data_IF_336301025749
#
_entry.id   IF_336301025749
#
_cell.length_a   1.000
_cell.length_b   1.000
_cell.length_c   1.000
_cell.angle_alpha   90.00
_cell.angle_beta   90.00
_cell.angle_gamma   90.00
#
_symmetry.space_group_name_H-M   'P 1'
#
loop_
_entity.id
_entity.type
_entity.pdbx_description
1 polymer ?
#
# COMPACT_ATOMS: atom_id res chain seq x y z
N UNK A 1 13.10 -38.75 -21.33
CA UNK A 1 12.53 -37.79 -20.49
C UNK A 1 11.84 -37.02 -20.13
N UNK A 2 10.67 -37.02 -19.10
CA UNK A 2 9.12 -36.26 -19.19
C UNK A 2 9.88 -34.54 -19.32
N UNK A 3 9.41 -34.28 -19.61
CA UNK A 3 9.64 -32.22 -19.34
C UNK A 3 8.03 -31.93 -18.52
N UNK A 4 8.37 -31.12 -17.68
CA UNK A 4 7.41 -30.76 -16.83
C UNK A 4 6.61 -29.70 -18.05
N UNK A 5 5.32 -30.00 -18.24
CA UNK A 5 4.52 -29.09 -18.95
C UNK A 5 3.30 -28.46 -18.05
N UNK A 6 3.31 -27.07 -17.75
CA UNK A 6 2.37 -26.47 -17.11
C UNK A 6 1.15 -25.56 -17.62
N UNK A 7 0.23 -26.14 -17.47
CA UNK A 7 -1.44 -25.16 -17.71
C UNK A 7 -0.59 -23.45 -17.22
N UNK A 8 -1.45 -22.58 -18.31
CA UNK A 8 -1.53 -21.04 -17.55
C UNK A 8 -2.05 -21.34 -16.11
N UNK A 9 -3.08 -21.96 -15.86
CA UNK A 9 -3.60 -21.73 -14.13
C UNK A 9 -2.49 -22.13 -13.41
N UNK A 10 -1.86 -23.18 -13.60
CA UNK A 10 -1.25 -23.97 -12.72
C UNK A 10 0.72 -22.47 -12.66
N UNK A 11 0.68 -21.96 -13.60
CA UNK A 11 1.65 -20.99 -13.48
C UNK A 11 1.25 -19.55 -12.89
N UNK A 12 0.06 -19.46 -13.04
CA UNK A 12 -0.50 -18.45 -12.62
C UNK A 12 -0.73 -18.60 -11.00
N UNK A 13 -1.11 -19.66 -10.55
CA UNK A 13 -1.29 -20.04 -9.31
C UNK A 13 0.02 -20.36 -8.68
N UNK A 14 1.01 -20.57 -9.24
CA UNK A 14 2.29 -20.65 -8.45
C UNK A 14 2.65 -19.44 -7.98
N UNK A 15 2.56 -18.69 -9.18
CA UNK A 15 3.42 -17.16 -8.54
C UNK A 15 2.33 -16.44 -7.33
N UNK A 16 0.88 -16.73 -7.68
CA UNK A 16 0.06 -16.02 -7.27
C UNK A 16 0.38 -16.86 -5.79
N UNK A 17 1.10 -17.82 -5.48
CA UNK A 17 1.31 -18.48 -4.14
C UNK A 17 2.43 -17.93 -3.53
N UNK A 18 3.33 -17.59 -4.53
CA UNK A 18 4.53 -16.61 -4.25
C UNK A 18 4.60 -15.77 -3.19
N UNK A 19 3.32 -14.79 -4.01
CA UNK A 19 2.65 -13.82 -3.69
C UNK A 19 2.50 -13.36 -2.23
N UNK A 20 1.66 -14.32 -2.11
CA UNK A 20 0.94 -14.92 -0.91
C UNK A 20 2.07 -15.45 0.62
N UNK A 21 2.96 -15.90 0.01
CA UNK A 21 3.91 -16.46 0.80
C UNK A 21 4.73 -15.05 1.27
N UNK A 22 5.00 -13.92 0.58
CA UNK A 22 5.71 -12.62 0.77
C UNK A 22 5.30 -12.42 1.63
N UNK A 23 6.85 -11.87 2.96
CA UNK A 23 5.81 -11.33 4.28
C UNK A 23 6.12 -9.97 3.61
N UNK A 24 6.96 -9.35 3.08
CA UNK A 24 6.53 -7.61 2.63
C UNK A 24 5.35 -7.79 1.99
N UNK A 25 5.37 -7.97 0.89
CA UNK A 25 3.56 -7.77 0.01
C UNK A 25 2.71 -8.00 0.57
N UNK A 26 2.50 -8.78 1.69
CA UNK A 26 0.97 -9.02 2.60
C UNK A 26 0.52 -7.50 3.12
N UNK A 27 1.52 -6.95 3.20
CA UNK A 27 1.10 -5.35 4.13
C UNK A 27 2.36 -4.84 3.89
N UNK A 28 1.90 -3.47 3.26
CA UNK A 28 2.80 -2.76 2.41
C UNK A 28 2.10 -0.89 2.40
N UNK A 29 2.53 -0.26 2.57
CA UNK A 29 2.37 0.99 2.63
C UNK A 29 3.17 1.60 0.88
N UNK A 30 1.98 1.90 0.09
CA UNK A 30 2.51 2.04 -1.15
C UNK A 30 2.00 3.85 -1.61
N UNK A 31 3.30 4.58 -1.87
CA UNK A 31 2.60 5.90 -2.08
C UNK A 31 3.02 6.43 -3.55
N UNK A 32 1.63 6.87 -3.79
CA UNK A 32 1.73 7.54 -5.59
C UNK A 32 0.65 8.34 -5.47
N UNK A 33 0.16 8.93 -7.01
CA UNK A 33 -0.77 9.55 -7.66
C UNK A 33 -2.00 8.83 -8.09
N UNK A 34 -3.31 9.18 -7.44
CA UNK A 34 -4.23 8.92 -8.00
C UNK A 34 -4.54 8.72 -9.41
N UNK A 35 -4.75 7.64 -10.30
CA UNK A 35 -5.32 7.93 -11.82
C UNK A 35 -6.54 6.88 -12.17
N UNK A 36 -7.20 7.06 -12.98
CA UNK A 36 -8.59 6.52 -13.52
C UNK A 36 -9.22 5.81 -12.29
N UNK A 37 -9.48 6.62 -11.37
CA UNK A 37 -10.56 6.15 -10.05
C UNK A 37 -11.62 5.89 -10.71
N UNK A 38 -12.59 5.06 -10.02
CA UNK A 38 -13.82 5.09 -10.50
C UNK A 38 -14.26 3.89 -9.06
N UNK A 39 -15.61 4.39 -8.85
CA UNK A 39 -16.45 3.85 -7.65
C UNK A 39 -17.70 3.31 -8.10
N UNK A 40 -17.56 2.17 -8.23
CA UNK A 40 -18.35 1.22 -9.09
C UNK A 40 -19.56 1.00 -8.03
N UNK A 41 -20.38 0.85 -8.87
CA UNK A 41 -22.06 0.31 -8.43
C UNK A 41 -22.05 -0.48 -7.06
N UNK A 42 -21.26 -1.37 -7.11
CA UNK A 42 -21.24 -2.60 -6.49
C UNK A 42 -20.39 -2.29 -5.08
N UNK A 43 -20.01 -0.57 -4.81
CA UNK A 43 -18.99 -0.29 -3.93
C UNK A 43 -17.96 -0.45 -3.73
N UNK A 44 -17.10 -1.03 -4.50
CA UNK A 44 -15.81 -1.67 -4.78
C UNK A 44 -15.12 -0.18 -5.17
N UNK A 45 -13.77 0.10 -5.19
CA UNK A 45 -13.48 1.37 -5.76
C UNK A 45 -12.05 0.35 -6.56
N UNK A 46 -11.91 1.30 -7.59
CA UNK A 46 -11.12 0.83 -8.57
C UNK A 46 -10.17 2.17 -9.23
N UNK A 47 -9.37 2.04 -8.99
CA UNK A 47 -8.12 3.39 -9.60
C UNK A 47 -6.61 2.53 -9.57
N UNK A 48 -5.71 3.28 -10.03
CA UNK A 48 -4.28 3.07 -10.63
C UNK A 48 -3.76 4.05 -9.33
N UNK A 49 -2.59 3.83 -9.12
CA UNK A 49 -1.18 4.75 -8.35
C UNK A 49 -0.45 4.74 -9.38
N UNK A 50 0.35 5.41 -9.50
CA UNK A 50 0.87 6.26 -10.51
C UNK A 50 1.80 7.12 -9.92
N UNK A 51 3.34 7.23 -10.30
CA UNK A 51 4.23 8.04 -10.15
C UNK A 51 5.27 8.20 -11.57
N UNK A 52 6.06 8.66 -11.75
CA UNK A 52 6.83 8.85 -12.73
C UNK A 52 7.61 7.80 -13.30
N UNK A 53 7.77 6.46 -12.82
CA UNK A 53 7.66 5.31 -13.33
C UNK A 53 7.47 4.35 -13.80
N UNK A 54 6.06 4.02 -13.68
CA UNK A 54 5.27 3.17 -13.47
C UNK A 54 3.78 3.15 -12.64
N UNK A 55 2.84 2.22 -13.25
CA UNK A 55 1.87 2.34 -12.29
C UNK A 55 1.46 0.58 -11.89
N UNK A 56 0.52 1.20 -10.66
CA UNK A 56 0.05 -0.58 -10.16
C UNK A 56 -1.36 -0.10 -10.30
N UNK A 57 -2.43 -0.93 -10.70
CA UNK A 57 -3.52 -1.49 -10.56
C UNK A 57 -3.92 -1.51 -8.85
N UNK A 58 -5.05 -0.73 -8.83
CA UNK A 58 -5.63 -1.12 -7.25
C UNK A 58 -6.81 -0.83 -7.05
N UNK A 59 -7.30 -1.73 -6.16
CA UNK A 59 -8.68 -1.81 -6.02
C UNK A 59 -8.96 -2.35 -4.48
N UNK A 60 -10.39 -1.02 -4.21
CA UNK A 60 -10.58 -1.61 -2.63
C UNK A 60 -11.98 -2.29 -2.13
N UNK A 61 -12.21 -3.28 -1.76
CA UNK A 61 -13.43 -3.76 -1.94
C UNK A 61 -14.64 -3.36 -1.01
N UNK A 62 -15.42 -3.02 -1.10
CA UNK A 62 -16.58 -2.93 -0.21
C UNK A 62 -16.49 -2.50 1.26
N UNK A 63 -16.04 -3.88 1.19
CA UNK A 63 -15.90 -4.40 2.94
C UNK A 63 -14.65 -3.42 3.53
N UNK A 64 -13.79 -2.95 2.59
CA UNK A 64 -12.53 -2.50 3.67
C UNK A 64 -12.74 -1.05 3.45
N UNK A 65 -14.19 -0.19 3.16
CA UNK A 65 -14.63 1.13 2.56
C UNK A 65 -14.30 2.04 4.40
N UNK A 66 -14.09 1.42 4.92
CA UNK A 66 -14.08 2.05 6.75
C UNK A 66 -12.57 2.28 6.73
N UNK A 67 -11.62 1.93 5.69
CA UNK A 67 -10.09 2.69 5.89
C UNK A 67 -9.85 4.14 4.46
N UNK A 68 -11.21 4.46 4.16
CA UNK A 68 -11.07 5.60 3.57
C UNK A 68 -12.02 6.64 3.91
N UNK A 69 -11.69 7.62 4.40
CA UNK A 69 -12.66 8.76 5.44
C UNK A 69 -12.15 10.31 4.36
N UNK A 70 -11.83 10.16 2.89
CA UNK A 70 -11.91 11.26 1.93
C UNK A 70 -12.74 10.44 0.18
N UNK A 71 -13.80 11.20 -0.06
CA UNK A 71 -13.38 11.16 -1.49
C UNK A 71 -12.23 11.04 -2.71
N UNK A 72 -12.03 9.96 -3.47
CA UNK A 72 -10.54 10.19 -3.81
C UNK A 72 -11.19 10.41 -5.15
N UNK A 73 -9.77 11.36 -5.87
CA UNK A 73 -10.14 12.40 -6.88
C UNK A 73 -8.88 12.13 -7.71
N UNK A 74 -8.75 12.39 -9.39
CA UNK A 74 -7.65 12.34 -9.73
C UNK A 74 -6.47 13.27 -9.30
N UNK A 75 -5.52 12.82 -9.62
CA UNK A 75 -4.19 13.76 -9.59
C UNK A 75 -3.96 13.76 -7.89
N UNK A 76 -4.56 13.09 -6.70
CA UNK A 76 -4.46 13.07 -5.47
C UNK A 76 -3.48 12.27 -5.09
N UNK A 77 -2.19 13.10 -4.33
CA UNK A 77 -1.00 12.09 -3.64
C UNK A 77 -1.50 10.85 -2.27
N UNK A 78 -1.63 10.13 -2.61
CA UNK A 78 -1.82 9.16 -1.57
C UNK A 78 -1.02 8.36 -0.74
N UNK A 79 -1.18 7.66 0.25
CA UNK A 79 -0.15 6.48 0.43
C UNK A 79 -1.74 5.64 0.65
N UNK A 80 -1.38 4.10 0.50
CA UNK A 80 -2.30 3.09 0.12
C UNK A 80 -1.56 1.83 1.36
N UNK A 81 -2.23 1.29 2.65
CA UNK A 81 -2.14 0.46 2.70
C UNK A 81 -2.63 -0.80 2.71
N UNK A 82 -1.60 -1.81 2.19
CA UNK A 82 -2.82 -3.22 1.42
C UNK A 82 -1.63 -4.50 1.22
N UNK A 83 -2.21 -5.27 0.78
CA UNK A 83 -1.21 -6.21 0.37
C UNK A 83 -1.41 -6.30 -1.49
N UNK A 84 -0.54 -6.82 -1.74
CA UNK A 84 0.21 -7.12 -3.31
C UNK A 84 -0.19 -8.19 -3.83
N UNK A 85 -0.94 -8.44 -4.90
CA UNK A 85 -1.11 -10.08 -5.10
C UNK A 85 -1.58 -10.62 -6.42
N UNK A 86 -1.30 -11.35 -6.80
CA UNK A 86 -2.03 -11.78 -8.51
C UNK A 86 -3.25 -11.93 -8.60
N UNK A 87 -3.83 -11.25 -9.13
CA UNK A 87 -4.89 -11.43 -10.22
C UNK A 87 -4.93 -13.04 -10.92
N UNK A 88 -5.52 -13.72 -10.59
CA UNK A 88 -5.22 -15.07 -11.86
C UNK A 88 -5.80 -14.68 -13.09
N UNK A 89 -7.10 -14.58 -13.37
CA UNK A 89 -7.52 -14.44 -14.57
C UNK A 89 -6.51 -13.68 -15.36
N UNK A 90 -5.70 -12.73 -15.07
CA UNK A 90 -5.33 -11.49 -16.21
C UNK A 90 -3.60 -12.05 -16.29
N UNK A 91 -3.41 -13.07 -14.61
CA UNK A 91 -1.65 -12.91 -14.73
C UNK A 91 -0.72 -11.94 -14.34
N UNK A 92 -2.09 -10.44 -13.39
CA UNK A 92 -1.34 -9.37 -13.40
C UNK A 92 -1.42 -9.08 -11.68
N UNK A 93 -0.40 -8.39 -11.26
CA UNK A 93 -0.60 -8.24 -9.56
C UNK A 93 -1.54 -6.86 -9.61
N UNK A 94 -1.56 -6.47 -8.47
CA UNK A 94 -2.50 -5.70 -8.06
C UNK A 94 -2.41 -4.98 -6.32
N UNK A 95 -2.66 -4.19 -6.19
CA UNK A 95 -2.37 -3.80 -4.67
C UNK A 95 -3.71 -3.45 -3.84
N UNK A 96 -4.29 -4.35 -3.47
CA UNK A 96 -5.51 -5.18 -1.98
C UNK A 96 -5.58 -3.87 -1.38
N UNK A 97 -6.36 -2.80 -1.10
CA UNK A 97 -6.02 -1.43 -0.33
C UNK A 97 -6.93 -1.93 0.69
N UNK A 98 -6.69 -1.18 1.34
CA UNK A 98 -6.75 -1.69 3.18
C UNK A 98 -7.51 -0.19 4.01
N UNK A 99 -6.09 0.51 3.93
CA UNK A 99 -6.41 1.90 4.18
C UNK A 99 -5.60 2.88 3.23
N UNK A 100 -6.60 3.80 3.33
CA UNK A 100 -6.21 4.90 2.02
C UNK A 100 -6.01 6.38 2.80
N UNK A 101 -5.54 6.80 2.54
CA UNK A 101 -4.71 8.32 3.22
C UNK A 101 -4.61 8.96 1.99
N UNK A 102 -4.16 10.59 2.39
CA UNK A 102 -3.77 11.59 1.67
C UNK A 102 -2.62 11.90 1.73
N UNK A 103 -1.69 11.70 0.85
CA UNK A 103 -0.06 12.32 1.46
C UNK A 103 0.33 13.28 1.61
N UNK A 104 0.74 14.27 2.38
CA UNK A 104 1.15 15.59 3.35
C UNK A 104 -0.16 16.50 3.65
N UNK A 105 -0.92 15.34 4.38
CA UNK A 105 -1.89 15.89 4.83
C UNK A 105 -1.93 15.73 6.24
N UNK A 106 -1.15 14.41 6.96
CA UNK A 106 -0.53 14.29 7.65
C UNK A 106 -0.35 15.61 8.60
N UNK A 107 -1.16 15.42 10.17
CA UNK A 107 -1.18 16.79 11.12
C UNK A 107 0.62 16.59 11.12
N UNK A 108 1.11 17.46 11.61
CA UNK A 108 2.41 17.76 12.54
C UNK A 108 2.53 16.49 13.11
N UNK A 109 1.25 16.45 13.85
CA UNK A 109 1.74 15.63 14.85
C UNK A 109 1.57 14.55 14.26
N UNK A 110 0.82 13.73 13.49
CA UNK A 110 1.15 12.16 12.75
C UNK A 110 2.52 12.27 12.12
N UNK A 111 3.06 13.01 11.43
CA UNK A 111 4.57 13.31 10.86
C UNK A 111 5.41 13.26 12.21
N UNK A 112 5.33 13.33 13.48
CA UNK A 112 6.09 13.44 14.48
C UNK A 112 6.08 11.99 15.22
N UNK A 113 4.69 11.27 15.33
CA UNK A 113 4.68 9.57 15.43
C UNK A 113 5.27 9.12 14.62
N UNK A 114 4.90 9.10 12.95
CA UNK A 114 6.26 8.17 11.82
C UNK A 114 7.38 8.50 12.56
N UNK A 115 7.89 9.55 12.24
CA UNK A 115 9.45 10.10 12.82
C UNK A 115 9.68 8.94 14.12
N UNK A 116 8.83 9.57 15.05
CA UNK A 116 9.15 8.53 16.93
C UNK A 116 9.56 7.49 16.30
N UNK A 117 8.24 6.56 15.83
CA UNK A 117 8.28 5.29 14.70
C UNK A 117 9.27 4.83 14.58
N UNK A 118 10.01 5.39 13.33
CA UNK A 118 11.72 5.15 12.22
C UNK A 118 12.22 4.86 13.29
N UNK A 119 12.34 5.49 14.99
CA UNK A 119 13.76 6.12 15.41
C UNK A 119 13.49 5.03 16.47
N UNK A 120 12.58 4.66 16.45
CA UNK A 120 12.58 3.57 18.00
C UNK A 120 12.83 2.01 17.21
N UNK A 121 12.09 2.21 16.01
CA UNK A 121 12.57 0.90 15.25
C UNK A 121 14.62 0.63 15.20
N UNK A 122 14.99 1.91 14.85
CA UNK A 122 16.44 2.42 14.57
C UNK A 122 17.15 1.98 16.02
N UNK A 123 16.76 2.19 17.06
CA UNK A 123 16.68 1.36 18.25
C UNK A 123 18.08 3.10 18.46
N UNK A 124 17.13 3.78 17.97
CA UNK A 124 17.86 5.28 18.48
C UNK A 124 17.33 6.36 19.78
N UNK A 125 16.49 5.60 20.51
CA UNK A 125 15.65 6.06 21.59
C UNK A 125 16.87 6.05 23.17
N UNK A 126 17.66 6.35 22.65
CA UNK A 126 18.73 6.59 23.76
C UNK A 126 18.09 7.85 24.85
N UNK A 127 18.13 7.27 26.22
CA UNK A 127 17.85 9.18 27.16
C UNK A 127 18.61 10.33 26.52
N UNK A 128 19.79 10.63 26.19
CA UNK A 128 20.42 11.73 25.88
C UNK A 128 19.82 11.64 24.44
N UNK A 129 19.47 11.04 23.79
CA UNK A 129 19.07 11.28 22.51
C UNK A 129 17.38 11.95 22.61
N UNK A 130 16.47 11.02 23.57
CA UNK A 130 15.19 11.94 24.09
C UNK A 130 15.25 13.11 24.54
N UNK A 131 16.43 13.27 25.35
CA UNK A 131 16.95 14.91 25.82
C UNK A 131 17.21 15.91 24.70
N UNK A 132 17.69 15.91 23.66
CA UNK A 132 18.21 16.88 22.65
C UNK A 132 17.28 16.97 21.62
N UNK A 133 15.92 15.98 21.69
CA UNK A 133 14.72 16.10 20.68
C UNK A 133 13.86 17.04 21.55
N UNK A 134 13.96 16.75 22.86
CA UNK A 134 13.13 17.60 23.81
C UNK A 134 13.28 18.46 23.59
N UNK A 135 14.36 19.38 23.69
CA UNK A 135 15.14 20.57 23.82
C UNK A 135 14.83 21.19 22.78
N UNK A 136 14.82 20.55 21.73
CA UNK A 136 14.57 21.29 19.92
C UNK A 136 12.90 21.56 19.99
N UNK A 137 12.01 21.27 21.02
CA UNK A 137 10.78 21.27 21.14
C UNK A 137 10.76 22.94 20.85
N UNK A 138 9.89 23.85 20.83
CA UNK A 138 9.37 24.91 20.85
C UNK A 138 8.19 25.00 22.01
#
# INVERSE_FOLDING_TARGET
MARNVYTVKQVNSYIKNMFTQDFMLNRIYVKGEVSNCKYHTSGHIYFSLKDESGTIACVMFAGQRGGLSFHMREGQQIIVLGSVNVYERTGSYQLYAQEIRLDGEGTLYEKYQMLKQELEEMGMFAPEYLSLIHISEP
#
